data_IF_151769221586
#
_entry.id   IF_151769221586
#
_cell.length_a   1.000
_cell.length_b   1.000
_cell.length_c   1.000
_cell.angle_alpha   90.00
_cell.angle_beta   90.00
_cell.angle_gamma   90.00
#
_symmetry.space_group_name_H-M   'P 1'
#
loop_
_entity.id
_entity.type
_entity.pdbx_description
1 polymer ?
#
# COMPACT_ATOMS: atom_id res chain seq x y z
N UNK A 1 -9.56 -13.22 0.66
CA UNK A 1 -10.48 -13.64 -0.47
C UNK A 1 -9.23 -13.68 -1.71
N UNK A 2 -9.08 -14.86 -2.54
CA UNK A 2 -8.86 -15.34 -3.65
C UNK A 2 -9.58 -14.41 -4.92
N UNK A 3 -8.41 -14.24 -6.04
CA UNK A 3 -8.45 -13.44 -7.09
C UNK A 3 -9.74 -13.98 -7.85
N UNK A 4 -10.22 -15.44 -7.86
CA UNK A 4 -11.22 -15.66 -8.46
C UNK A 4 -12.65 -15.55 -7.86
N UNK A 5 -12.21 -15.43 -6.69
CA UNK A 5 -13.84 -14.56 -5.85
C UNK A 5 -13.90 -13.37 -5.86
N UNK A 6 -12.89 -12.66 -5.78
CA UNK A 6 -12.44 -11.14 -6.44
C UNK A 6 -13.24 -11.01 -7.75
N UNK A 7 -13.13 -11.49 -8.92
CA UNK A 7 -13.70 -11.11 -9.98
C UNK A 7 -15.00 -11.90 -10.34
N UNK A 8 -15.54 -12.33 -9.61
CA UNK A 8 -16.71 -12.79 -9.89
C UNK A 8 -17.70 -12.06 -8.97
N UNK A 9 -17.32 -10.72 -7.83
CA UNK A 9 -17.97 -9.90 -7.25
C UNK A 9 -18.28 -8.66 -7.92
N UNK A 10 -19.44 -7.91 -8.74
CA UNK A 10 -19.37 -6.69 -9.12
C UNK A 10 -19.22 -5.38 -8.57
N UNK A 11 -18.03 -4.92 -8.53
CA UNK A 11 -18.02 -3.74 -7.52
C UNK A 11 -18.02 -2.19 -8.25
N UNK A 12 -18.81 -1.45 -8.60
CA UNK A 12 -19.17 -0.05 -8.91
C UNK A 12 -17.96 1.36 -8.66
N UNK A 13 -16.98 0.68 -7.76
CA UNK A 13 -15.67 1.39 -7.75
C UNK A 13 -14.36 0.37 -7.68
N UNK A 14 -13.51 0.37 -8.01
CA UNK A 14 -11.98 -0.23 -7.99
C UNK A 14 -10.72 1.02 -6.95
N UNK A 15 -10.60 0.40 -5.66
CA UNK A 15 -9.50 1.43 -5.43
C UNK A 15 -8.26 0.71 -5.56
N UNK A 16 -7.09 1.17 -6.24
CA UNK A 16 -6.11 0.40 -6.57
C UNK A 16 -5.25 1.50 -5.51
N UNK A 17 -4.61 -0.08 -4.81
CA UNK A 17 -3.57 0.27 -3.67
C UNK A 17 -4.18 0.49 -2.51
N UNK A 18 -3.88 -0.13 -1.17
CA UNK A 18 -4.53 -0.71 -0.06
C UNK A 18 -3.62 0.37 1.12
N UNK A 19 -2.85 0.94 0.78
CA UNK A 19 -2.15 2.13 1.83
C UNK A 19 -3.08 3.04 2.01
N UNK A 20 -2.41 3.86 2.95
CA UNK A 20 -3.02 4.93 4.06
C UNK A 20 -4.15 6.09 3.22
N UNK A 21 -3.87 6.51 1.76
CA UNK A 21 -5.13 7.34 0.74
C UNK A 21 -5.74 6.33 0.39
N UNK A 22 -5.84 5.19 0.39
CA UNK A 22 -6.50 4.09 -0.72
C UNK A 22 -7.76 3.69 0.37
N UNK A 23 -7.28 3.23 1.31
CA UNK A 23 -8.00 3.10 2.43
C UNK A 23 -9.30 3.88 3.07
N UNK A 24 -8.86 5.43 3.44
CA UNK A 24 -9.56 6.05 3.68
C UNK A 24 -11.03 6.29 2.74
N UNK A 25 -9.91 6.38 1.33
CA UNK A 25 -11.03 6.88 0.19
C UNK A 25 -12.32 5.42 0.18
N UNK A 26 -11.43 4.24 0.22
CA UNK A 26 -12.23 2.93 0.33
C UNK A 26 -13.58 2.86 1.02
N UNK A 27 -12.92 3.43 2.75
CA UNK A 27 -13.94 3.48 3.39
C UNK A 27 -15.08 4.78 3.35
N UNK A 28 -14.56 5.50 2.91
CA UNK A 28 -15.73 6.73 2.53
C UNK A 28 -16.67 6.33 1.80
N UNK A 29 -16.24 5.80 0.67
CA UNK A 29 -17.33 5.22 -0.50
C UNK A 29 -18.43 4.45 0.33
N UNK A 30 -17.65 3.61 0.58
CA UNK A 30 -18.35 1.98 1.58
C UNK A 30 -19.70 2.54 2.27
N UNK A 31 -19.57 3.83 3.12
CA UNK A 31 -20.76 4.53 3.98
C UNK A 31 -21.82 4.79 3.15
N UNK A 32 -21.54 4.49 1.67
CA UNK A 32 -23.02 4.54 0.77
C UNK A 32 -23.47 3.26 0.87
N UNK A 33 -24.64 2.72 1.59
CA UNK A 33 -24.71 1.45 0.94
C UNK A 33 -25.17 1.12 -0.51
N UNK A 34 -25.38 1.83 -1.65
CA UNK A 34 -25.55 1.42 -3.56
C UNK A 34 -23.98 1.75 -3.93
N UNK A 35 -23.10 1.73 -2.96
CA UNK A 35 -21.58 1.73 -3.53
C UNK A 35 -21.28 0.91 -2.80
N UNK A 36 -20.61 -0.57 -3.59
CA UNK A 36 -19.50 -1.71 -3.27
C UNK A 36 -18.03 -1.54 -3.81
N UNK A 37 -16.94 -1.29 -3.28
CA UNK A 37 -15.97 -1.01 -3.49
C UNK A 37 -15.14 -2.28 -3.28
N UNK A 38 -14.35 -2.87 -4.67
CA UNK A 38 -12.94 -3.66 -4.53
C UNK A 38 -11.87 -2.77 -3.82
N UNK A 39 -10.57 -3.26 -3.11
CA UNK A 39 -9.25 -2.64 -2.80
C UNK A 39 -8.45 -3.68 -3.95
N UNK A 40 -7.47 -3.57 -4.48
CA UNK A 40 -6.31 -4.24 -5.00
C UNK A 40 -5.59 -3.54 -4.24
N UNK A 41 -4.63 -4.68 -3.63
CA UNK A 41 -3.28 -4.45 -2.95
C UNK A 41 -1.89 -5.02 -3.65
N UNK A 42 -0.70 -5.01 -4.23
CA UNK A 42 -0.03 -5.75 -4.53
C UNK A 42 1.00 -6.33 -3.37
N UNK A 43 1.01 -5.86 -2.54
CA UNK A 43 2.17 -6.16 -0.59
C UNK A 43 0.51 -6.98 -0.47
N UNK A 44 1.47 -7.48 0.94
CA UNK A 44 0.87 -8.67 1.92
C UNK A 44 0.42 -7.92 2.40
N UNK A 45 -0.43 -8.08 3.29
CA UNK A 45 -1.23 -7.80 4.68
C UNK A 45 0.15 -8.45 5.73
N UNK A 46 0.34 -7.08 6.39
CA UNK A 46 1.24 -6.83 7.17
C UNK A 46 0.82 -6.52 8.38
N UNK A 47 -0.66 -7.13 9.35
CA UNK A 47 -1.34 -6.83 10.36
C UNK A 47 -0.25 -6.88 11.69
N UNK A 48 0.44 -8.30 11.65
CA UNK A 48 0.69 -8.60 12.57
C UNK A 48 2.46 -8.41 12.28
N UNK A 49 2.73 -7.61 11.60
CA UNK A 49 4.78 -7.59 11.11
C UNK A 49 5.03 -6.08 12.04
N UNK A 50 5.88 -6.55 13.09
CA UNK A 50 6.31 -5.58 13.77
C UNK A 50 7.39 -4.69 13.54
N UNK A 51 8.33 -4.69 12.13
CA UNK A 51 8.69 -3.92 11.13
C UNK A 51 8.14 -2.76 10.81
N UNK A 52 6.52 -3.16 10.52
CA UNK A 52 5.47 -1.92 10.13
C UNK A 52 4.76 -1.38 11.71
N UNK A 53 4.18 -2.33 12.41
CA UNK A 53 3.61 -1.72 13.11
C UNK A 53 4.21 -1.24 14.43
N UNK A 54 5.37 -1.23 14.85
CA UNK A 54 6.36 -0.56 15.75
C UNK A 54 6.83 0.63 15.74
N UNK A 55 6.38 1.50 15.72
CA UNK A 55 6.91 3.06 15.29
C UNK A 55 8.30 3.03 15.77
N UNK A 56 9.29 2.61 16.94
CA UNK A 56 10.28 2.34 17.18
C UNK A 56 11.25 1.72 16.53
N UNK A 57 10.71 0.48 15.70
CA UNK A 57 11.16 -0.13 14.36
C UNK A 57 11.33 0.90 13.45
N UNK A 58 11.09 1.59 13.06
CA UNK A 58 11.01 2.59 11.68
C UNK A 58 12.78 2.02 10.88
N UNK A 59 12.07 1.50 9.47
CA UNK A 59 13.42 2.15 8.48
C UNK A 59 13.73 0.38 8.67
N UNK A 60 13.05 -1.02 9.54
CA UNK A 60 13.55 -2.15 9.37
C UNK A 60 12.67 -2.78 8.29
N UNK A 61 11.99 -2.02 7.38
CA UNK A 61 10.94 -2.79 6.81
C UNK A 61 11.49 -2.36 5.27
N UNK A 62 12.69 -1.33 5.17
CA UNK A 62 13.21 -0.68 4.24
C UNK A 62 14.30 -2.19 3.40
N UNK A 63 14.30 -2.26 2.21
CA UNK A 63 14.98 -3.54 1.58
C UNK A 63 14.17 -5.25 1.56
N UNK A 64 13.05 -5.02 2.12
CA UNK A 64 12.48 -6.32 2.16
C UNK A 64 11.09 -6.26 1.26
N UNK A 65 10.22 -7.26 1.44
CA UNK A 65 8.80 -7.46 0.45
C UNK A 65 8.20 -6.48 0.90
N UNK A 66 8.14 -5.46 1.73
CA UNK A 66 7.51 -4.35 2.32
C UNK A 66 7.84 -2.72 1.90
N UNK A 67 8.84 -3.55 0.94
CA UNK A 67 9.42 -2.05 0.21
C UNK A 67 9.31 -2.28 -1.47
N UNK A 68 8.43 -1.37 -1.78
CA UNK A 68 9.00 -1.26 -3.43
C UNK A 68 10.01 -0.94 -4.16
N UNK A 69 11.43 -0.94 -3.57
CA UNK A 69 12.61 -0.58 -3.31
C UNK A 69 12.87 0.38 -4.52
N UNK A 70 12.06 1.16 -4.61
CA UNK A 70 12.45 2.89 -5.84
C UNK A 70 13.79 2.64 -5.56
N UNK A 71 14.61 3.41 -6.81
CA UNK A 71 15.51 4.22 -6.87
C UNK A 71 15.18 5.41 -8.04
N UNK A 72 15.78 6.83 -7.32
CA UNK A 72 15.83 7.66 -8.76
C UNK A 72 16.66 7.01 -10.10
N UNK A 73 16.11 8.37 -10.72
CA UNK A 73 17.25 8.08 -11.89
C UNK A 73 18.49 8.84 -11.54
N UNK A 74 19.78 8.60 -12.25
CA UNK A 74 20.42 9.74 -12.11
C UNK A 74 20.12 11.19 -12.15
N UNK A 75 20.89 11.61 -11.34
CA UNK A 75 20.20 13.04 -10.87
C UNK A 75 21.58 14.38 -11.54
N UNK A 76 21.51 14.72 -12.23
CA UNK A 76 22.39 15.69 -12.41
C UNK A 76 22.64 16.32 -12.06
N UNK A 77 22.13 17.28 -10.94
CA UNK A 77 22.68 17.76 -9.61
C UNK A 77 23.25 17.49 -8.82
N UNK A 78 23.15 15.94 -8.61
CA UNK A 78 23.61 15.27 -7.22
C UNK A 78 24.65 14.43 -8.20
N UNK A 79 25.36 15.24 -8.61
CA UNK A 79 26.92 14.61 -9.15
C UNK A 79 26.32 12.88 -10.17
N UNK A 80 25.38 13.05 -10.84
CA UNK A 80 24.91 11.55 -11.35
C UNK A 80 24.47 10.32 -10.33
N UNK A 81 24.13 10.75 -9.00
CA UNK A 81 24.07 9.74 -8.29
C UNK A 81 22.41 9.32 -7.93
N UNK A 82 22.07 8.24 -7.94
CA UNK A 82 20.72 7.57 -7.84
C UNK A 82 20.45 7.48 -6.02
N UNK A 83 19.29 7.78 -6.14
CA UNK A 83 18.61 7.94 -4.78
C UNK A 83 17.61 6.63 -4.30
N UNK A 84 17.67 6.19 -3.39
CA UNK A 84 16.73 5.14 -2.74
C UNK A 84 15.18 6.10 -2.58
N UNK A 85 14.35 5.46 -3.32
CA UNK A 85 13.01 6.09 -2.93
C UNK A 85 12.07 5.06 -2.34
N UNK A 86 12.02 4.65 -1.33
CA UNK A 86 11.02 3.83 -0.24
C UNK A 86 9.59 4.14 -0.52
N UNK A 87 9.23 3.47 -0.51
CA UNK A 87 7.62 3.33 -0.24
C UNK A 87 7.08 2.09 -0.29
N UNK A 88 6.29 2.04 1.09
CA UNK A 88 5.85 0.75 1.35
C UNK A 88 4.76 -0.09 0.36
N UNK A 89 5.14 -1.20 0.52
CA UNK A 89 4.03 -2.43 -0.05
C UNK A 89 3.53 -2.97 0.34
N UNK A 90 2.33 -2.64 1.25
CA UNK A 90 1.49 -3.96 2.05
C UNK A 90 0.15 -3.05 2.22
N UNK A 91 -0.90 -3.76 2.68
CA UNK A 91 -1.87 -2.77 3.52
C UNK A 91 -1.85 -2.54 4.84
N UNK A 92 -1.87 -0.67 4.72
CA UNK A 92 -1.25 -0.09 5.75
C UNK A 92 -2.85 0.00 6.76
N UNK A 93 -2.98 -0.99 8.03
CA UNK A 93 -3.55 -0.72 9.27
C UNK A 93 -3.49 1.16 9.27
N UNK A 94 -4.59 1.88 9.16
CA UNK A 94 -5.12 2.85 9.59
C UNK A 94 -4.65 3.05 11.20
N UNK A 95 -3.30 3.85 11.11
CA UNK A 95 -2.86 4.26 12.50
C UNK A 95 -3.67 5.38 13.44
N UNK A 96 -4.37 4.89 14.40
CA UNK A 96 -5.39 5.24 14.67
C UNK A 96 -5.24 6.58 16.03
#
# INVERSE_FOLDING_TARGET
MDVKSFLAHKFTHLVVGGGTAGLVVAARLSENPNITVGVLEAGSAAFDEPRINIPGRFGESLGTEYDWQFETTPQAGLNGRKLPWPRVKCWEVPVH
#
